data_IF_949815555988
#
_entry.id   IF_949815555988
#
_cell.length_a   1.000
_cell.length_b   1.000
_cell.length_c   1.000
_cell.angle_alpha   90.00
_cell.angle_beta   90.00
_cell.angle_gamma   90.00
#
_symmetry.space_group_name_H-M   'P 1'
#
loop_
_entity.id
_entity.type
_entity.pdbx_description
1 polymer ?
#
# COMPACT_ATOMS: atom_id res chain seq x y z
N UNK A 1 21.36 8.08 16.51
CA UNK A 1 20.07 8.48 15.93
C UNK A 1 19.07 8.82 16.87
N UNK A 2 18.37 9.37 17.25
CA UNK A 2 17.68 9.46 18.43
C UNK A 2 15.57 10.02 17.15
N UNK A 3 14.49 9.26 16.97
CA UNK A 3 13.83 9.17 16.46
C UNK A 3 12.36 10.81 17.20
N UNK A 4 12.60 11.36 16.54
CA UNK A 4 11.47 12.62 16.91
C UNK A 4 10.68 12.84 16.54
N UNK A 5 9.61 11.37 15.98
CA UNK A 5 8.39 10.91 15.53
C UNK A 5 7.71 9.88 16.19
N UNK A 6 6.60 9.52 16.56
CA UNK A 6 5.96 9.03 16.80
C UNK A 6 5.26 7.95 15.47
N UNK A 7 5.54 8.75 14.28
CA UNK A 7 4.65 8.25 13.51
C UNK A 7 5.61 8.38 11.98
N UNK A 8 6.43 7.11 12.09
CA UNK A 8 6.90 7.68 10.14
C UNK A 8 6.98 6.16 9.69
N UNK A 9 7.16 6.38 8.37
CA UNK A 9 7.12 5.45 7.11
C UNK A 9 8.39 5.02 6.75
N UNK A 10 9.10 3.74 7.30
CA UNK A 10 10.60 3.14 7.06
C UNK A 10 10.22 3.08 5.58
N UNK A 11 11.39 3.24 4.98
CA UNK A 11 12.02 2.54 3.93
C UNK A 11 12.74 1.59 3.98
N UNK A 12 12.92 0.68 3.64
CA UNK A 12 13.69 -0.39 3.57
C UNK A 12 14.48 -0.97 2.44
N UNK A 13 15.92 -0.68 2.01
CA UNK A 13 16.68 -0.95 0.51
C UNK A 13 17.52 -2.08 0.99
N UNK A 14 17.41 -3.36 0.53
CA UNK A 14 18.00 -4.48 1.21
C UNK A 14 18.16 -5.80 -0.40
N UNK A 15 19.11 -6.47 0.18
CA UNK A 15 19.08 -8.02 -0.85
C UNK A 15 17.78 -8.80 -0.08
N UNK A 16 17.56 -9.71 -1.64
CA UNK A 16 16.39 -10.35 -1.24
C UNK A 16 16.17 -11.16 -0.10
N UNK A 17 17.68 -11.79 0.40
CA UNK A 17 17.52 -12.99 1.53
C UNK A 17 17.41 -11.77 2.90
N UNK A 18 18.08 -10.52 3.24
CA UNK A 18 17.45 -9.71 4.31
C UNK A 18 15.94 -9.66 4.14
N UNK A 19 15.66 -9.20 3.11
CA UNK A 19 13.88 -8.54 3.34
C UNK A 19 13.11 -10.18 3.13
N UNK A 20 13.68 -11.61 3.01
CA UNK A 20 13.17 -12.97 3.10
C UNK A 20 13.09 -13.37 4.80
N UNK A 21 14.35 -12.80 5.59
CA UNK A 21 14.17 -13.12 6.74
C UNK A 21 13.26 -11.86 7.55
N UNK A 22 13.06 -10.83 7.00
CA UNK A 22 12.40 -9.95 7.38
C UNK A 22 10.70 -10.44 7.34
N UNK A 23 10.10 -10.74 6.36
CA UNK A 23 9.05 -11.42 6.00
C UNK A 23 8.67 -12.36 6.79
N UNK A 24 9.90 -13.15 6.67
CA UNK A 24 9.66 -14.66 7.82
C UNK A 24 9.23 -14.47 9.28
N UNK A 25 10.21 -13.63 9.64
CA UNK A 25 10.11 -12.77 10.95
C UNK A 25 8.59 -12.75 11.68
N UNK A 26 7.95 -10.77 10.48
CA UNK A 26 6.86 -10.79 10.35
C UNK A 26 5.24 -11.72 10.19
N UNK A 27 5.59 -12.67 9.02
CA UNK A 27 4.82 -13.88 9.03
C UNK A 27 4.46 -14.42 9.49
N UNK A 28 5.40 -14.91 10.92
CA UNK A 28 5.87 -15.88 12.01
C UNK A 28 5.79 -17.24 11.13
N UNK A 29 6.55 -17.35 9.93
CA UNK A 29 7.08 -18.52 8.95
C UNK A 29 8.41 -19.16 9.77
N UNK A 30 8.09 -20.47 9.44
CA UNK A 30 9.07 -21.75 10.06
C UNK A 30 10.51 -21.38 9.58
N UNK A 31 11.57 -22.08 10.17
CA UNK A 31 13.04 -21.54 9.37
C UNK A 31 13.04 -22.68 8.26
N UNK A 32 12.40 -24.31 7.95
CA UNK A 32 12.16 -24.81 6.69
C UNK A 32 11.66 -24.11 5.69
N UNK A 33 10.79 -23.14 5.67
CA UNK A 33 9.50 -22.42 4.92
C UNK A 33 10.48 -21.50 4.08
N UNK A 34 11.37 -20.46 5.27
CA UNK A 34 12.20 -19.47 4.43
C UNK A 34 12.57 -19.89 3.13
N UNK A 35 13.45 -20.71 2.88
CA UNK A 35 14.14 -20.57 1.82
C UNK A 35 13.17 -20.32 0.24
N UNK A 36 11.39 -21.52 0.76
CA UNK A 36 10.84 -21.04 0.09
C UNK A 36 10.20 -19.96 -0.11
N UNK A 37 10.14 -19.03 0.80
CA UNK A 37 9.19 -17.52 0.75
C UNK A 37 9.68 -17.03 -0.74
N UNK A 38 8.93 -16.48 -1.57
CA UNK A 38 9.15 -16.10 -2.54
C UNK A 38 9.32 -14.36 -2.56
N UNK A 39 10.07 -13.47 -2.90
CA UNK A 39 10.38 -12.21 -2.94
C UNK A 39 10.74 -11.42 -3.99
N UNK A 40 9.66 -11.25 -4.45
CA UNK A 40 9.59 -10.49 -5.43
C UNK A 40 10.68 -9.66 -5.85
N UNK A 41 11.12 -9.38 -7.61
CA UNK A 41 12.06 -8.32 -7.42
C UNK A 41 12.08 -6.94 -8.01
N UNK A 42 12.05 -6.57 -7.47
CA UNK A 42 11.89 -4.97 -8.08
C UNK A 42 9.91 -4.76 -7.61
N UNK A 43 9.78 -5.51 -6.89
CA UNK A 43 8.40 -4.78 -6.27
C UNK A 43 8.41 -4.06 -4.65
N UNK A 44 7.89 -3.35 -4.62
CA UNK A 44 7.52 -2.72 -3.29
C UNK A 44 6.85 -3.20 -2.43
N UNK A 45 6.90 -3.64 -0.93
CA UNK A 45 6.52 -4.67 0.27
C UNK A 45 6.54 -3.32 1.23
N UNK A 46 5.12 -3.51 1.18
CA UNK A 46 4.12 -2.24 2.43
C UNK A 46 3.70 -3.62 3.55
N UNK A 47 4.48 -3.21 4.57
CA UNK A 47 4.03 -3.99 5.94
C UNK A 47 3.61 -2.36 6.95
N UNK A 48 2.02 -2.87 7.20
CA UNK A 48 1.46 -2.15 8.13
C UNK A 48 1.13 -2.42 9.81
N UNK A 49 1.91 -1.69 10.79
CA UNK A 49 1.76 -1.66 12.11
C UNK A 49 0.79 -1.25 12.89
N UNK A 50 0.21 -1.60 13.64
CA UNK A 50 -0.65 -1.17 14.55
C UNK A 50 -0.05 0.04 16.11
N UNK A 51 -0.57 1.01 16.37
CA UNK A 51 0.47 2.03 16.58
C UNK A 51 0.87 2.08 18.29
N UNK A 52 0.20 0.89 18.69
CA UNK A 52 -0.08 0.76 20.08
C UNK A 52 0.41 -0.78 20.98
N UNK A 53 0.43 -1.57 20.18
CA UNK A 53 0.32 -3.33 19.56
C UNK A 53 1.65 -3.46 19.12
N UNK A 54 2.29 -2.97 18.37
CA UNK A 54 3.01 -2.91 17.01
C UNK A 54 2.54 -4.69 15.75
N UNK A 55 1.14 -4.91 16.51
CA UNK A 55 1.05 -5.94 15.64
C UNK A 55 0.65 -5.57 14.00
N UNK A 56 1.10 -6.39 13.47
CA UNK A 56 0.63 -6.33 11.90
C UNK A 56 -0.79 -6.02 12.00
N UNK A 57 -1.35 -5.22 11.12
CA UNK A 57 -2.80 -4.90 10.72
C UNK A 57 -3.06 -5.29 9.85
N UNK A 58 -2.50 -6.03 8.58
CA UNK A 58 -2.66 -6.38 7.20
C UNK A 58 -3.19 -7.80 7.49
N UNK A 59 -4.72 -8.31 7.03
CA UNK A 59 -4.93 -9.39 6.52
C UNK A 59 -3.96 -9.99 6.10
N UNK A 60 -3.44 -11.70 6.06
CA UNK A 60 -3.10 -12.03 5.35
C UNK A 60 -4.00 -12.41 3.85
N UNK A 61 -3.11 -11.78 3.20
CA UNK A 61 -3.73 -11.84 1.57
C UNK A 61 -3.67 -13.18 1.15
N UNK A 62 -4.14 -13.81 0.51
CA UNK A 62 -3.82 -15.20 -0.39
C UNK A 62 -3.43 -14.18 -1.70
N UNK A 63 -2.12 -14.18 -1.97
CA UNK A 63 -1.79 -14.70 -3.42
C UNK A 63 -1.00 -15.60 -3.93
N UNK A 64 -1.34 -15.47 -5.31
CA UNK A 64 -0.67 -16.95 -6.08
C UNK A 64 0.68 -16.91 -5.72
N UNK A 65 1.80 -16.39 -4.67
CA UNK A 65 3.12 -16.79 -4.03
C UNK A 65 2.54 -17.29 -2.24
N UNK A 66 1.74 -17.18 -1.74
CA UNK A 66 1.48 -17.48 -0.73
C UNK A 66 0.42 -16.91 0.08
N UNK A 67 0.21 -17.24 1.50
CA UNK A 67 -0.67 -15.97 2.05
C UNK A 67 0.14 -15.24 3.05
N UNK A 68 0.15 -14.27 2.89
CA UNK A 68 1.05 -13.32 3.56
C UNK A 68 0.71 -11.83 3.84
N UNK A 69 1.29 -10.90 4.87
CA UNK A 69 0.78 -9.83 5.08
C UNK A 69 1.35 -8.66 4.34
N UNK A 70 2.15 -8.77 4.10
CA UNK A 70 2.46 -8.06 2.45
C UNK A 70 2.13 -7.48 1.40
N UNK A 71 1.68 -6.43 1.43
CA UNK A 71 1.12 -5.85 0.38
C UNK A 71 1.78 -5.04 -0.70
N UNK A 72 1.72 -5.95 -1.82
CA UNK A 72 2.48 -5.81 -2.78
C UNK A 72 1.81 -4.75 -3.75
N UNK A 73 2.38 -3.38 -3.55
CA UNK A 73 2.48 -2.21 -4.43
C UNK A 73 1.44 -2.44 -5.45
N UNK A 74 2.81 -2.96 -6.56
CA UNK A 74 2.62 -2.93 -7.88
C UNK A 74 2.35 -4.29 -8.38
N UNK A 75 1.88 -5.46 -7.62
CA UNK A 75 1.25 -6.87 -8.46
C UNK A 75 0.60 -6.80 -9.47
N UNK A 76 0.38 -7.31 -9.97
CA UNK A 76 -0.41 -7.73 -11.07
C UNK A 76 -2.47 -7.26 -10.70
N UNK A 77 -2.61 -8.13 -9.26
CA UNK A 77 -3.84 -7.74 -8.64
C UNK A 77 -3.78 -6.43 -8.64
N UNK A 78 -3.09 -5.20 -7.72
CA UNK A 78 -2.91 -4.71 -7.21
C UNK A 78 -2.98 -3.58 -8.26
N UNK A 79 -2.41 -3.65 -10.06
CA UNK A 79 -2.61 -3.02 -10.76
C UNK A 79 -3.68 -2.64 -11.01
N UNK A 80 -4.44 -3.69 -11.14
CA UNK A 80 -6.61 -4.20 -11.86
C UNK A 80 -6.89 -3.28 -10.74
N UNK A 81 -6.93 -3.18 -9.24
CA UNK A 81 -7.42 -1.98 -8.48
C UNK A 81 -7.21 -0.62 -8.29
N UNK A 82 -5.89 -0.28 -8.90
CA UNK A 82 -5.18 1.04 -9.49
C UNK A 82 -6.04 1.87 -10.23
N UNK A 83 -5.99 0.43 -11.62
CA UNK A 83 -7.02 0.41 -13.00
C UNK A 83 -8.01 1.10 -12.92
N UNK A 84 -9.18 0.25 -11.84
CA UNK A 84 -10.37 0.43 -11.09
C UNK A 84 -10.39 1.82 -10.90
N UNK A 85 -9.62 2.28 -9.71
CA UNK A 85 -9.79 3.26 -9.10
C UNK A 85 -9.64 4.59 -9.99
N UNK A 86 -8.37 4.71 -11.46
CA UNK A 86 -8.37 5.65 -11.97
C UNK A 86 -9.15 5.51 -13.26
N UNK A 87 -10.28 4.60 -13.54
CA UNK A 87 -10.90 4.78 -14.52
C UNK A 87 -11.91 5.75 -14.45
N UNK A 88 -12.77 6.07 -15.11
CA UNK A 88 -13.56 7.21 -15.40
C UNK A 88 -15.30 6.33 -13.60
N UNK A 89 -15.44 7.18 -12.71
CA UNK A 89 -16.29 7.14 -11.99
C UNK A 89 -15.25 6.12 -10.54
N UNK A 90 -14.21 5.64 -10.65
CA UNK A 90 -13.29 5.14 -9.77
C UNK A 90 -13.23 6.24 -8.56
N UNK A 91 -12.53 5.39 -7.92
CA UNK A 91 -12.59 6.10 -6.17
C UNK A 91 -11.47 7.57 -6.44
N UNK A 92 -10.57 7.24 -7.01
CA UNK A 92 -10.20 8.20 -7.74
C UNK A 92 -10.25 9.73 -7.95
N UNK A 93 -11.13 9.10 -9.35
CA UNK A 93 -11.46 9.81 -10.35
C UNK A 93 -12.96 11.12 -9.36
N UNK A 94 -13.40 9.86 -8.54
CA UNK A 94 -14.20 10.58 -7.47
C UNK A 94 -13.74 11.43 -6.40
N UNK A 95 -12.59 11.12 -6.28
CA UNK A 95 -11.95 11.76 -4.93
C UNK A 95 -11.65 13.19 -5.71
N UNK A 96 -10.93 13.42 -6.60
CA UNK A 96 -10.43 14.43 -7.61
C UNK A 96 -11.85 15.37 -8.08
N UNK A 97 -12.76 14.73 -8.04
CA UNK A 97 -14.07 15.87 -8.78
C UNK A 97 -14.58 16.16 -6.85
N UNK A 98 -14.33 15.28 -6.30
CA UNK A 98 -15.17 15.81 -4.69
C UNK A 98 -14.12 16.85 -4.42
N UNK A 99 -12.98 16.59 -4.69
CA UNK A 99 -12.03 18.04 -4.46
C UNK A 99 -12.03 19.70 -4.65
N UNK A 100 -13.16 19.32 -6.06
CA UNK A 100 -13.09 20.19 -7.04
C UNK A 100 -14.19 21.05 -6.70
N UNK A 101 -15.34 20.12 -6.41
CA UNK A 101 -16.76 20.41 -5.58
C UNK A 101 -16.60 20.83 -4.39
N UNK A 102 -16.44 22.39 -4.57
CA UNK A 102 -16.22 23.31 -3.32
C UNK A 102 -17.42 23.74 -2.30
N UNK A 103 -18.32 23.14 -3.10
CA UNK A 103 -20.07 23.69 -3.23
C UNK A 103 -20.69 22.71 -2.29
N UNK A 104 -19.97 21.05 -2.81
CA UNK A 104 -20.97 19.78 -2.25
C UNK A 104 -21.92 19.83 -3.15
N UNK A 105 -22.10 19.98 -4.62
CA UNK A 105 -23.56 20.06 -4.97
C UNK A 105 -23.59 18.81 -6.35
N UNK A 106 -21.86 18.08 -6.10
CA UNK A 106 -22.11 17.22 -7.37
C UNK A 106 -21.84 17.28 -8.61
N UNK A 107 -22.07 18.49 -8.72
CA UNK A 107 -21.83 18.99 -10.08
C UNK A 107 -21.17 20.10 -10.11
N UNK A 108 -19.66 19.90 -11.28
CA UNK A 108 -18.55 20.90 -11.24
C UNK A 108 -19.03 22.05 -12.10
N UNK A 109 -18.71 23.29 -11.82
CA UNK A 109 -18.67 24.79 -12.13
C UNK A 109 -17.76 24.87 -12.59
N UNK A 110 -17.16 25.48 -13.59
CA UNK A 110 -16.16 26.39 -14.76
C UNK A 110 -15.11 26.91 -13.78
N UNK A 111 -16.35 27.86 -12.75
CA UNK A 111 -15.07 28.28 -11.64
C UNK A 111 -14.66 27.44 -10.92
N UNK A 112 -15.21 26.69 -10.28
CA UNK A 112 -14.53 25.53 -9.44
C UNK A 112 -12.71 24.62 -9.99
N UNK A 113 -13.40 24.56 -11.57
CA UNK A 113 -12.69 23.89 -12.04
C UNK A 113 -11.28 25.00 -12.29
N UNK A 114 -11.86 25.86 -12.59
CA UNK A 114 -10.77 27.43 -12.74
C UNK A 114 -9.75 27.22 -11.15
N UNK A 115 -10.48 27.25 -10.21
CA UNK A 115 -9.90 27.42 -8.78
C UNK A 115 -9.20 26.16 -8.49
N UNK A 116 -9.71 24.93 -8.56
CA UNK A 116 -8.97 23.68 -8.74
C UNK A 116 -7.47 23.61 -9.10
N UNK A 117 -7.39 24.13 -10.41
CA UNK A 117 -5.97 24.02 -11.56
C UNK A 117 -4.85 24.74 -11.09
N UNK A 118 -5.38 26.21 -10.51
CA UNK A 118 -4.09 27.45 -9.62
C UNK A 118 -3.81 26.81 -8.51
#
# INVERSE_FOLDING_TARGET
>A
WTPQSTDRTVVVVAHANTIRSLMAYFDEVGEEEIPHLHVPNSVPILYRFERQSQKILSTKLQSAAGGSHARWLLSPENHASIRKAILPGGLLTRAVIDSWDLDRTGVLSVGEIEAGIK
#
